data_IF_957422356050
#
_entry.id   IF_957422356050
#
_cell.length_a   1.000
_cell.length_b   1.000
_cell.length_c   1.000
_cell.angle_alpha   90.00
_cell.angle_beta   90.00
_cell.angle_gamma   90.00
#
_symmetry.space_group_name_H-M   'P 1'
#
loop_
_entity.id
_entity.type
_entity.pdbx_description
1 polymer ?
#
# COMPACT_ATOMS: atom_id res chain seq x y z
N UNK A 1 -16.59 6.54 -9.67
CA UNK A 1 -15.56 5.85 -9.02
C UNK A 1 -15.65 6.67 -7.71
N UNK A 2 -15.69 5.36 -6.92
CA UNK A 2 -15.40 5.04 -5.22
C UNK A 2 -14.29 6.08 -4.89
N UNK A 3 -14.43 6.33 -3.69
CA UNK A 3 -13.22 7.39 -3.07
C UNK A 3 -12.18 6.09 -2.46
N UNK A 4 -12.22 5.18 -1.96
CA UNK A 4 -11.21 4.05 -2.22
C UNK A 4 -11.03 4.01 -3.63
N UNK A 5 -11.41 3.54 -4.59
CA UNK A 5 -10.85 3.48 -6.15
C UNK A 5 -9.83 5.12 -6.13
N UNK A 6 -10.17 5.74 -5.76
CA UNK A 6 -9.28 6.90 -6.14
C UNK A 6 -8.12 7.00 -5.46
N UNK A 7 -7.82 6.36 -4.32
CA UNK A 7 -6.98 6.22 -3.12
C UNK A 7 -5.97 5.02 -4.27
N UNK A 8 -6.80 3.91 -4.57
CA UNK A 8 -5.58 2.82 -5.30
C UNK A 8 -5.11 3.49 -6.42
N UNK A 9 -5.31 4.05 -7.17
CA UNK A 9 -5.28 5.05 -8.52
C UNK A 9 -4.12 5.94 -7.77
N UNK A 10 -4.58 6.61 -7.00
CA UNK A 10 -3.17 7.79 -6.34
C UNK A 10 -2.25 6.76 -5.95
N UNK A 11 -2.31 5.77 -5.28
CA UNK A 11 -1.36 4.90 -4.48
C UNK A 11 -0.43 3.95 -5.46
N UNK A 12 -1.08 3.47 -6.65
CA UNK A 12 -0.15 3.03 -7.61
C UNK A 12 0.16 4.09 -8.24
N UNK A 13 0.06 5.00 -9.02
CA UNK A 13 0.93 6.36 -9.56
C UNK A 13 2.08 7.00 -8.31
N UNK A 14 1.97 6.87 -7.21
CA UNK A 14 3.02 7.25 -6.71
C UNK A 14 4.20 5.98 -6.37
N UNK A 15 3.96 4.77 -6.50
CA UNK A 15 4.69 3.76 -5.96
C UNK A 15 5.18 3.63 -7.86
N UNK A 16 4.59 3.44 -8.63
CA UNK A 16 5.43 3.55 -10.08
C UNK A 16 5.78 4.99 -10.55
N UNK A 17 5.77 5.98 -10.07
CA UNK A 17 6.75 6.84 -10.28
C UNK A 17 7.47 7.81 -9.49
N UNK A 18 7.20 7.38 -8.14
CA UNK A 18 7.87 7.83 -7.34
C UNK A 18 9.00 6.96 -6.60
N UNK A 19 8.25 5.91 -6.26
CA UNK A 19 9.18 4.84 -5.66
C UNK A 19 9.71 3.56 -6.55
N UNK A 20 9.94 3.73 -8.36
CA UNK A 20 10.32 3.07 -9.08
C UNK A 20 9.74 1.37 -9.12
N UNK A 21 8.47 1.17 -8.94
CA UNK A 21 7.88 -0.06 -8.72
C UNK A 21 7.98 -0.53 -9.70
N UNK A 22 8.23 -1.88 -10.01
CA UNK A 22 8.51 -2.93 -11.15
C UNK A 22 7.29 -4.35 -10.88
N UNK A 23 6.67 -5.12 -11.69
CA UNK A 23 5.83 -5.68 -11.37
C UNK A 23 6.45 -6.87 -10.97
N UNK A 24 8.07 -7.10 -10.71
CA UNK A 24 8.63 -8.54 -10.34
C UNK A 24 8.88 -8.06 -9.12
N UNK A 25 8.72 -6.77 -8.65
CA UNK A 25 9.12 -6.56 -7.33
C UNK A 25 7.59 -7.20 -6.44
N UNK A 26 8.62 -7.17 -4.77
CA UNK A 26 7.64 -7.49 -3.71
C UNK A 26 7.78 -6.35 -2.56
N UNK A 27 6.29 -6.35 -2.43
CA UNK A 27 6.06 -4.99 -1.36
C UNK A 27 5.74 -5.33 0.08
N UNK A 28 5.75 -4.46 0.87
CA UNK A 28 5.24 -4.84 2.02
C UNK A 28 4.92 -3.50 2.56
N UNK A 29 3.56 -3.71 2.78
CA UNK A 29 2.75 -2.72 3.33
C UNK A 29 3.01 -3.11 5.15
N UNK A 30 2.96 -1.84 5.41
CA UNK A 30 3.00 -1.33 6.76
C UNK A 30 2.13 -0.88 7.58
N UNK A 31 0.90 -0.98 8.04
CA UNK A 31 0.42 0.14 8.56
C UNK A 31 -0.35 0.27 9.57
N UNK A 32 -1.21 0.57 10.28
CA UNK A 32 -1.56 0.87 11.55
C UNK A 32 -3.51 0.90 11.27
N UNK A 33 -4.18 0.81 12.57
CA UNK A 33 -5.83 1.10 12.79
C UNK A 33 -6.16 2.58 11.93
N UNK A 34 -5.05 3.58 12.64
CA UNK A 34 -5.53 5.05 12.00
C UNK A 34 -5.56 5.23 10.58
N UNK A 35 -4.54 4.59 9.69
CA UNK A 35 -4.02 4.26 8.38
C UNK A 35 -3.96 3.12 7.82
N UNK A 36 -5.19 2.68 8.46
CA UNK A 36 -5.17 1.41 7.42
C UNK A 36 -6.02 1.30 6.49
N UNK A 37 -6.90 2.29 5.92
CA UNK A 37 -7.49 2.27 4.36
C UNK A 37 -6.51 2.94 3.45
N UNK A 38 -5.59 3.81 3.60
CA UNK A 38 -4.44 4.26 3.10
C UNK A 38 -3.47 3.10 2.98
N UNK A 39 -3.31 1.98 3.76
CA UNK A 39 -2.30 0.68 3.71
C UNK A 39 -2.91 -0.08 2.97
N UNK A 40 -4.42 -0.36 3.25
CA UNK A 40 -4.90 -1.30 2.07
C UNK A 40 -5.19 -0.80 0.95
N UNK A 41 -4.97 0.72 0.37
CA UNK A 41 -5.00 0.90 -0.82
C UNK A 41 -4.02 1.00 -1.88
N UNK A 42 -2.78 1.38 -0.94
CA UNK A 42 -1.13 0.79 -1.17
C UNK A 42 -0.96 -0.51 -1.78
N UNK A 43 -1.67 -1.37 -0.80
CA UNK A 43 -1.56 -2.89 -1.15
C UNK A 43 -2.04 -3.66 -2.16
N UNK A 44 -4.06 -2.77 -1.94
CA UNK A 44 -4.40 -3.88 -3.59
C UNK A 44 -3.92 -2.83 -4.51
N UNK A 45 -2.95 -1.25 -4.56
CA UNK A 45 -2.53 -1.40 -5.68
C UNK A 45 -1.16 -1.68 -6.72
N UNK A 46 -0.87 -2.50 -5.23
CA UNK A 46 0.63 -3.19 -6.00
C UNK A 46 0.21 -4.56 -6.36
N UNK A 47 -0.84 -5.51 -5.77
CA UNK A 47 -1.65 -6.68 -6.36
C UNK A 47 -1.89 -5.90 -8.12
N UNK A 48 -2.88 -5.41 -8.01
CA UNK A 48 -3.23 -4.45 -9.06
C UNK A 48 -2.33 -4.29 -10.49
N UNK A 49 -1.28 -3.59 -9.99
CA UNK A 49 0.19 -3.67 -11.01
C UNK A 49 0.87 -5.34 -11.24
N UNK A 50 0.54 -5.76 -10.50
CA UNK A 50 0.94 -7.70 -10.92
C UNK A 50 2.23 -7.62 -9.59
N UNK A 51 2.51 -7.30 -9.12
CA UNK A 51 3.73 -6.99 -7.76
C UNK A 51 3.05 -8.30 -6.95
N UNK A 52 3.98 -8.93 -6.46
CA UNK A 52 3.56 -9.68 -4.85
C UNK A 52 3.91 -8.60 -3.58
N UNK A 53 2.38 -8.72 -3.07
CA UNK A 53 2.37 -7.91 -2.17
C UNK A 53 1.66 -8.46 -0.74
N UNK A 54 2.37 -7.85 0.52
CA UNK A 54 1.59 -8.46 1.63
C UNK A 54 1.44 -7.24 2.98
N UNK A 55 0.15 -7.23 3.37
CA UNK A 55 -0.09 -5.99 4.63
C UNK A 55 0.33 -6.78 5.76
N UNK A 56 0.94 -5.52 6.77
CA UNK A 56 0.89 -5.81 8.08
C UNK A 56 0.52 -4.76 8.69
N UNK A 57 -0.57 -5.35 10.02
CA UNK A 57 -0.94 -4.40 10.52
C UNK A 57 0.12 -4.04 11.82
N UNK A 58 0.76 -3.20 12.03
CA UNK A 58 1.59 -2.82 13.21
C UNK A 58 1.12 -2.16 14.59
N UNK A 59 0.18 -2.18 15.45
CA UNK A 59 -0.43 -1.45 16.45
C UNK A 59 0.58 -0.54 17.11
N UNK A 60 0.37 0.32 17.39
CA UNK A 60 1.11 1.95 17.63
C UNK A 60 1.42 1.33 19.30
N UNK A 61 0.86 0.50 20.42
CA UNK A 61 1.41 -0.02 21.26
C UNK A 61 2.61 -0.91 21.11
N UNK A 62 2.70 -1.70 19.91
CA UNK A 62 4.26 -2.44 19.44
C UNK A 62 5.11 -1.80 18.71
N UNK A 63 5.54 -0.47 18.57
CA UNK A 63 6.45 0.06 17.38
C UNK A 63 7.74 0.00 18.73
N UNK A 64 8.37 -0.46 18.07
CA UNK A 64 9.95 -0.32 18.49
C UNK A 64 10.01 1.52 19.04
N UNK A 65 10.39 1.62 19.87
CA UNK A 65 11.03 3.38 20.09
C UNK A 65 12.16 3.59 19.37
#
# INVERSE_FOLDING_TARGET
MSEFQKMITSAQTTMIHVMNLNKDDSVLVVTDENTKNEGEAFYNAALEYGCKAKIYSLPEMNRPL
#
